data_IF_566323708777
#
_entry.id   IF_566323708777
#
_cell.length_a   1.000
_cell.length_b   1.000
_cell.length_c   1.000
_cell.angle_alpha   90.00
_cell.angle_beta   90.00
_cell.angle_gamma   90.00
#
_symmetry.space_group_name_H-M   'P 1'
#
loop_
_entity.id
_entity.type
_entity.pdbx_description
1 polymer ?
#
# COMPACT_ATOMS: atom_id res chain seq x y z
N UNK A 1 -17.43 13.77 10.77
CA UNK A 1 -18.82 13.10 10.98
C UNK A 1 -20.10 14.02 12.06
N UNK A 2 -19.18 14.40 13.00
CA UNK A 2 -19.89 15.81 13.74
C UNK A 2 -20.88 16.55 12.89
N UNK A 3 -20.12 17.29 11.96
CA UNK A 3 -20.63 18.36 11.06
C UNK A 3 -21.71 17.77 9.89
N UNK A 4 -21.66 16.60 9.88
CA UNK A 4 -22.53 15.83 8.93
C UNK A 4 -24.03 15.36 9.95
N UNK A 5 -23.59 15.38 10.54
CA UNK A 5 -24.82 14.85 11.67
C UNK A 5 -25.70 16.01 11.50
N UNK A 6 -24.92 17.46 12.05
CA UNK A 6 -25.34 18.42 11.98
C UNK A 6 -26.70 18.80 10.84
N UNK A 7 -25.86 19.04 9.89
CA UNK A 7 -26.34 18.87 8.38
C UNK A 7 -27.47 17.95 8.31
N UNK A 8 -27.74 16.99 8.78
CA UNK A 8 -28.38 15.73 8.21
C UNK A 8 -29.95 16.00 9.08
N UNK A 9 -29.53 16.44 10.54
CA UNK A 9 -30.62 16.67 11.57
C UNK A 9 -31.63 17.83 10.97
N UNK A 10 -30.44 18.92 10.08
CA UNK A 10 -31.39 20.14 9.77
C UNK A 10 -32.62 19.99 8.38
N UNK A 11 -31.72 18.97 7.47
CA UNK A 11 -32.01 18.64 6.24
C UNK A 11 -33.20 17.48 6.77
N UNK A 12 -33.48 17.05 7.93
CA UNK A 12 -34.63 15.85 7.88
C UNK A 12 -35.45 16.44 7.98
N UNK A 13 -37.01 15.71 7.58
CA UNK A 13 -38.45 15.87 7.91
C UNK A 13 -38.83 14.80 8.67
N UNK A 14 -40.48 14.93 8.52
CA UNK A 14 -40.83 13.96 9.13
C UNK A 14 -41.08 13.05 8.55
N UNK A 15 -40.46 12.51 7.26
CA UNK A 15 -40.90 11.72 6.73
C UNK A 15 -39.37 10.63 6.49
N UNK A 16 -38.29 11.22 7.04
CA UNK A 16 -37.12 11.19 6.52
C UNK A 16 -36.74 10.16 7.77
N UNK A 17 -36.54 8.50 7.57
CA UNK A 17 -35.68 7.60 8.30
C UNK A 17 -35.05 8.35 9.51
N UNK A 18 -34.48 7.79 11.07
CA UNK A 18 -33.57 7.97 11.52
C UNK A 18 -32.08 7.30 10.83
N UNK A 19 -31.26 8.02 10.64
CA UNK A 19 -29.80 7.79 9.78
C UNK A 19 -28.97 7.96 11.00
N UNK A 20 -27.91 6.79 10.54
CA UNK A 20 -26.32 6.52 10.91
C UNK A 20 -25.43 7.58 9.84
N UNK A 21 -24.94 8.24 10.16
CA UNK A 21 -24.22 9.03 9.54
C UNK A 21 -22.78 8.71 9.66
N UNK A 22 -22.11 7.81 8.56
CA UNK A 22 -20.90 7.35 8.54
C UNK A 22 -19.75 7.93 7.50
N UNK A 23 -18.71 7.48 7.17
CA UNK A 23 -17.61 7.44 5.89
C UNK A 23 -17.67 6.15 5.17
N UNK A 24 -18.12 6.21 4.12
CA UNK A 24 -17.96 5.38 2.95
C UNK A 24 -17.13 5.57 1.95
N UNK A 25 -16.07 5.04 1.53
CA UNK A 25 -15.01 5.50 0.43
C UNK A 25 -14.81 6.75 0.33
N UNK A 26 -14.06 7.39 1.35
CA UNK A 26 -13.75 8.55 1.39
C UNK A 26 -15.21 9.69 1.60
N UNK A 27 -16.36 9.67 1.28
CA UNK A 27 -17.47 10.21 1.16
C UNK A 27 -18.42 10.60 2.67
N UNK A 28 -19.21 11.23 3.08
CA UNK A 28 -20.20 11.26 3.97
C UNK A 28 -21.08 10.68 3.54
N UNK A 29 -22.08 9.46 4.20
CA UNK A 29 -23.11 8.86 3.82
C UNK A 29 -24.35 8.82 4.89
N UNK A 30 -25.01 8.92 4.74
CA UNK A 30 -26.27 8.41 5.89
C UNK A 30 -26.72 7.52 5.35
N UNK A 31 -26.89 6.56 6.37
CA UNK A 31 -27.55 5.17 6.16
C UNK A 31 -28.70 4.71 7.27
N UNK A 32 -29.78 4.00 6.82
CA UNK A 32 -31.05 3.91 7.29
C UNK A 32 -30.35 3.35 8.96
N UNK A 33 -31.20 3.73 9.85
CA UNK A 33 -30.71 3.16 11.48
C UNK A 33 -31.00 2.01 11.69
N UNK A 34 -32.49 1.21 11.24
CA UNK A 34 -33.08 0.15 11.04
C UNK A 34 -31.90 -0.65 10.92
N UNK A 35 -31.78 -0.67 9.53
CA UNK A 35 -30.90 -1.44 8.82
C UNK A 35 -29.99 -1.68 9.02
N UNK A 36 -28.42 -0.61 9.47
CA UNK A 36 -27.54 -0.51 10.38
C UNK A 36 -27.80 -1.91 11.49
N UNK A 37 -28.65 -1.26 12.43
CA UNK A 37 -28.81 -2.15 13.71
C UNK A 37 -29.01 -4.28 13.10
N UNK A 38 -29.87 -4.23 12.36
CA UNK A 38 -30.02 -5.43 12.17
C UNK A 38 -29.07 -6.30 11.31
N UNK A 39 -28.37 -5.57 10.46
CA UNK A 39 -27.03 -6.10 9.78
C UNK A 39 -26.37 -6.63 10.88
N UNK A 40 -25.76 -6.07 11.92
CA UNK A 40 -25.18 -6.51 13.06
C UNK A 40 -25.59 -7.56 13.93
N UNK A 41 -27.23 -7.60 13.96
CA UNK A 41 -27.70 -8.88 14.51
C UNK A 41 -27.60 -9.99 13.82
N UNK A 42 -27.89 -9.83 12.51
CA UNK A 42 -27.79 -10.49 11.19
C UNK A 42 -26.06 -11.45 11.17
N UNK A 43 -25.39 -10.69 11.62
CA UNK A 43 -23.54 -11.34 11.77
C UNK A 43 -23.31 -12.02 13.07
N UNK A 44 -24.43 -11.57 14.18
CA UNK A 44 -24.22 -12.53 15.38
C UNK A 44 -24.87 -13.87 15.30
N UNK A 45 -26.47 -13.80 14.50
CA UNK A 45 -26.80 -14.99 14.06
C UNK A 45 -26.20 -15.96 13.17
N UNK A 46 -25.31 -15.69 12.00
CA UNK A 46 -24.65 -16.31 11.35
C UNK A 46 -23.39 -16.86 11.97
N UNK A 47 -22.93 -16.44 13.15
CA UNK A 47 -22.13 -16.95 13.75
C UNK A 47 -22.84 -17.85 14.84
N UNK A 48 -23.82 -17.69 15.49
CA UNK A 48 -24.92 -18.95 16.32
C UNK A 48 -25.40 -19.89 15.95
N UNK A 49 -25.38 -19.89 14.34
CA UNK A 49 -25.75 -20.72 13.29
C UNK A 49 -24.78 -21.47 12.53
N UNK A 50 -23.36 -21.08 13.58
CA UNK A 50 -22.07 -21.72 12.41
C UNK A 50 -21.72 -21.54 11.32
N UNK A 51 -22.71 -20.35 10.23
CA UNK A 51 -22.53 -19.53 9.04
C UNK A 51 -21.43 -19.05 8.97
N UNK A 52 -20.00 -19.75 9.05
CA UNK A 52 -19.28 -18.86 9.15
C UNK A 52 -18.75 -17.75 8.06
N UNK A 53 -18.74 -18.25 6.70
CA UNK A 53 -18.49 -17.65 5.53
C UNK A 53 -19.78 -16.42 5.24
N UNK A 54 -21.17 -16.80 5.97
CA UNK A 54 -21.80 -15.62 5.86
C UNK A 54 -21.61 -14.59 6.54
N UNK A 55 -20.84 -15.09 7.85
CA UNK A 55 -20.68 -13.98 9.24
C UNK A 55 -19.20 -13.05 8.41
N UNK A 56 -18.25 -13.40 7.62
CA UNK A 56 -17.30 -12.96 7.17
C UNK A 56 -17.67 -12.11 5.75
N UNK A 57 -18.95 -12.23 5.42
CA UNK A 57 -19.34 -11.95 3.92
C UNK A 57 -20.17 -10.23 4.64
N UNK A 58 -21.16 -10.76 5.75
CA UNK A 58 -21.86 -9.53 6.34
C UNK A 58 -20.80 -8.40 7.13
N UNK A 59 -19.76 -8.99 7.55
CA UNK A 59 -18.72 -8.07 8.12
C UNK A 59 -18.18 -6.79 6.43
N UNK A 60 -18.35 -7.44 5.82
CA UNK A 60 -18.17 -6.47 4.05
C UNK A 60 -16.74 -7.00 3.27
N UNK A 61 -16.42 -6.20 2.55
CA UNK A 61 -15.50 -6.75 1.24
C UNK A 61 -14.22 -6.31 1.92
N UNK A 62 -13.87 -5.10 3.08
CA UNK A 62 -12.80 -5.11 3.52
C UNK A 62 -12.34 -6.04 4.29
N UNK A 63 -13.37 -6.45 5.49
CA UNK A 63 -12.62 -7.63 6.25
C UNK A 63 -12.40 -8.58 5.73
N UNK A 64 -12.67 -9.28 4.66
CA UNK A 64 -12.56 -10.32 3.89
C UNK A 64 -11.16 -10.22 3.20
N UNK A 65 -10.96 -8.96 2.47
CA UNK A 65 -9.35 -8.19 1.75
C UNK A 65 -8.64 -8.33 3.36
N UNK A 66 -8.57 -8.34 4.08
CA UNK A 66 -7.54 -8.15 5.13
C UNK A 66 -7.36 -9.72 5.82
N UNK A 67 -8.21 -10.01 6.27
CA UNK A 67 -8.58 -11.65 6.24
C UNK A 67 -7.30 -12.47 5.16
N UNK A 68 -7.64 -12.39 3.79
CA UNK A 68 -7.35 -12.71 2.68
C UNK A 68 -5.42 -12.48 2.82
N UNK A 69 -5.33 -11.33 2.79
CA UNK A 69 -4.14 -10.60 2.30
C UNK A 69 -2.81 -11.05 3.65
N UNK A 70 -3.77 -11.49 5.41
CA UNK A 70 -2.71 -11.74 6.18
C UNK A 70 -2.43 -13.24 6.17
N UNK A 71 -3.08 -14.04 6.17
CA UNK A 71 -3.20 -15.23 5.38
C UNK A 71 -2.19 -15.90 4.45
N UNK A 72 -2.35 -14.50 3.58
CA UNK A 72 -1.02 -14.60 2.48
C UNK A 72 0.47 -14.26 2.65
N UNK A 73 0.56 -13.00 3.68
CA UNK A 73 1.14 -13.47 4.21
C UNK A 73 2.17 -14.15 5.54
N UNK A 74 1.35 -14.80 6.46
CA UNK A 74 1.50 -15.20 7.24
C UNK A 74 1.70 -16.61 7.08
N UNK A 75 1.22 -17.34 6.31
CA UNK A 75 1.50 -18.75 6.00
C UNK A 75 1.96 -18.91 4.56
N UNK A 76 3.17 -19.53 4.36
CA UNK A 76 3.96 -20.32 3.26
C UNK A 76 3.24 -21.16 3.16
N UNK A 77 3.07 -21.88 1.26
CA UNK A 77 2.81 -23.31 1.41
C UNK A 77 4.50 -23.66 0.63
N UNK A 78 4.62 -25.02 1.18
CA UNK A 78 5.64 -26.02 0.60
C UNK A 78 6.20 -25.43 -0.52
N UNK A 79 7.39 -25.20 -1.10
CA UNK A 79 7.49 -24.82 -2.62
C UNK A 79 7.32 -25.88 -3.71
N UNK A 80 7.21 -27.08 -3.25
CA UNK A 80 6.48 -28.13 -4.23
C UNK A 80 4.85 -28.04 -4.55
N UNK A 81 4.13 -27.29 -3.33
CA UNK A 81 2.94 -26.81 -3.93
C UNK A 81 2.88 -25.32 -4.53
N UNK A 82 4.09 -24.98 -4.87
CA UNK A 82 3.51 -22.94 -5.46
C UNK A 82 3.81 -23.34 -7.05
N UNK A 83 3.04 -23.53 -7.92
CA UNK A 83 3.55 -23.69 -9.20
C UNK A 83 4.74 -22.38 -9.76
N UNK A 84 5.76 -22.42 -9.81
CA UNK A 84 6.96 -21.65 -10.27
C UNK A 84 6.71 -21.13 -11.74
N UNK A 85 6.98 -19.86 -12.07
CA UNK A 85 7.13 -18.91 -13.37
C UNK A 85 8.42 -19.16 -13.11
N UNK A 86 8.60 -18.82 -14.42
CA UNK A 86 10.49 -18.14 -14.80
C UNK A 86 10.31 -16.54 -14.80
N UNK A 87 9.65 -15.99 -14.04
CA UNK A 87 9.51 -14.20 -13.91
C UNK A 87 10.57 -14.06 -12.64
N UNK A 88 11.00 -13.07 -12.65
CA UNK A 88 11.78 -12.37 -12.23
C UNK A 88 11.19 -10.68 -11.73
N UNK A 89 10.04 -10.69 -10.95
CA UNK A 89 9.64 -9.35 -10.63
C UNK A 89 10.50 -8.33 -9.39
N UNK A 90 11.23 -6.84 -9.65
CA UNK A 90 12.34 -6.27 -9.00
C UNK A 90 11.57 -5.43 -8.27
N UNK A 91 11.91 -5.38 -6.67
CA UNK A 91 11.12 -4.08 -5.99
C UNK A 91 11.87 -3.06 -5.65
N UNK A 92 11.64 -2.14 -5.69
CA UNK A 92 12.56 -0.85 -5.48
C UNK A 92 12.07 0.53 -4.74
N UNK A 93 12.60 1.04 -3.94
CA UNK A 93 12.12 2.10 -3.31
C UNK A 93 12.71 3.92 -3.74
N UNK A 94 11.69 4.64 -3.63
CA UNK A 94 12.41 5.67 -4.54
C UNK A 94 11.37 6.97 -4.40
N UNK A 95 12.27 8.10 -4.02
CA UNK A 95 11.49 9.32 -3.08
C UNK A 95 12.36 9.43 -1.54
N UNK A 96 11.56 10.57 -0.99
CA UNK A 96 12.33 10.36 0.41
C UNK A 96 12.02 9.22 1.48
N UNK A 97 12.55 8.64 2.27
CA UNK A 97 11.93 7.95 3.30
C UNK A 97 10.67 7.91 3.44
N UNK A 98 9.51 7.03 3.89
CA UNK A 98 8.31 7.00 4.16
C UNK A 98 8.14 6.37 5.26
N UNK A 99 7.71 6.26 6.27
CA UNK A 99 7.11 5.32 6.93
C UNK A 99 6.08 4.26 6.34
N UNK A 100 6.19 2.62 6.49
CA UNK A 100 5.00 1.66 5.49
C UNK A 100 5.87 1.17 4.42
N UNK A 101 7.25 1.86 3.94
CA UNK A 101 7.61 0.71 2.97
C UNK A 101 8.33 0.42 2.73
N UNK A 102 8.85 -0.32 4.35
CA UNK A 102 9.65 -1.83 4.50
C UNK A 102 8.26 -2.96 4.73
N UNK A 103 6.88 -2.45 5.36
CA UNK A 103 5.48 -3.19 5.19
C UNK A 103 5.40 -3.41 3.73
N UNK A 104 5.67 -2.34 2.76
CA UNK A 104 5.11 -2.60 1.63
C UNK A 104 5.67 -3.69 0.65
N UNK A 105 7.03 -3.07 0.88
CA UNK A 105 8.47 -4.55 -0.05
C UNK A 105 7.92 -6.04 0.29
N UNK A 106 7.67 -5.65 1.83
CA UNK A 106 7.85 -7.39 2.89
C UNK A 106 6.50 -8.18 2.28
N UNK A 107 5.17 -7.00 1.57
CA UNK A 107 3.72 -7.69 1.35
C UNK A 107 4.34 -8.18 -0.10
N UNK A 108 4.83 -7.45 -1.18
CA UNK A 108 5.51 -7.12 -2.45
C UNK A 108 5.76 -9.08 -2.85
N UNK A 109 7.45 -8.85 -1.87
CA UNK A 109 8.35 -9.97 -1.76
C UNK A 109 7.45 -11.39 -1.66
N UNK A 110 6.25 -11.54 -0.58
CA UNK A 110 5.78 -12.66 0.18
C UNK A 110 4.73 -12.75 -0.90
N UNK A 111 3.75 -12.01 -1.56
CA UNK A 111 3.11 -12.29 -1.94
C UNK A 111 3.70 -12.79 -3.53
N UNK A 112 4.78 -12.22 -4.35
CA UNK A 112 5.43 -12.57 -5.64
C UNK A 112 5.75 -13.99 -5.39
N UNK A 113 6.19 -14.38 -4.13
CA UNK A 113 6.70 -15.56 -3.76
C UNK A 113 5.73 -16.89 -4.19
N UNK A 114 4.97 -16.15 -3.32
CA UNK A 114 3.71 -17.22 -3.34
C UNK A 114 2.43 -17.17 -4.60
N UNK A 115 2.73 -16.60 -5.63
CA UNK A 115 2.77 -16.66 -6.79
C UNK A 115 3.18 -17.26 -7.49
N UNK A 116 4.98 -17.64 -7.04
CA UNK A 116 5.77 -18.60 -7.98
C UNK A 116 6.84 -17.89 -8.72
N UNK A 117 7.19 -16.33 -8.11
CA UNK A 117 7.62 -15.63 -9.25
C UNK A 117 9.28 -15.62 -8.53
N UNK A 118 10.65 -15.05 -8.75
CA UNK A 118 11.64 -14.92 -8.06
C UNK A 118 11.58 -13.34 -8.28
N UNK A 119 11.74 -12.98 -6.61
CA UNK A 119 11.67 -11.43 -6.25
C UNK A 119 13.09 -11.10 -6.03
N UNK A 120 13.45 -9.84 -6.50
CA UNK A 120 14.50 -9.18 -6.91
C UNK A 120 14.34 -8.05 -5.87
N UNK A 121 15.50 -7.37 -5.03
CA UNK A 121 15.24 -6.23 -4.25
C UNK A 121 16.30 -5.30 -5.05
N UNK A 122 15.98 -4.00 -5.37
CA UNK A 122 16.76 -2.82 -5.78
C UNK A 122 17.47 -2.21 -4.78
N UNK A 123 18.69 -1.91 -4.44
CA UNK A 123 18.89 -1.17 -3.36
C UNK A 123 19.10 0.23 -3.64
N UNK A 124 18.93 1.09 -2.83
CA UNK A 124 19.54 2.85 -3.40
C UNK A 124 18.32 3.47 -4.22
N UNK A 125 17.37 3.00 -4.53
CA UNK A 125 16.67 3.36 -5.76
C UNK A 125 17.55 3.55 -7.02
N UNK A 126 16.72 4.22 -8.06
CA UNK A 126 17.50 4.22 -9.25
C UNK A 126 19.37 4.58 -9.21
N UNK A 127 19.73 4.85 -8.21
CA UNK A 127 21.44 5.29 -8.07
C UNK A 127 21.81 3.89 -7.78
N UNK A 128 21.10 3.04 -7.26
CA UNK A 128 21.86 1.61 -6.64
C UNK A 128 21.35 0.52 -8.19
N UNK A 129 20.02 1.08 -9.03
CA UNK A 129 19.75 0.22 -10.01
C UNK A 129 20.75 0.24 -11.14
N UNK A 130 21.03 1.37 -11.20
CA UNK A 130 22.42 1.68 -12.18
C UNK A 130 23.24 1.24 -12.22
N UNK A 131 23.64 0.91 -11.20
CA UNK A 131 25.61 0.47 -10.95
C UNK A 131 24.96 -1.35 -10.26
N UNK A 132 23.71 -1.43 -10.75
CA UNK A 132 23.23 -3.04 -10.77
C UNK A 132 23.78 -4.04 -8.87
N UNK A 133 23.22 -2.77 -8.12
CA UNK A 133 23.02 -3.14 -6.71
C UNK A 133 21.32 -4.01 -6.46
N UNK A 134 21.16 -5.20 -7.22
CA UNK A 134 20.18 -5.54 -7.22
C UNK A 134 20.56 -7.14 -6.75
N UNK A 135 19.93 -7.92 -6.07
CA UNK A 135 20.15 -8.89 -4.68
C UNK A 135 18.60 -9.96 -4.63
N UNK A 136 18.61 -11.15 -5.47
CA UNK A 136 17.49 -11.76 -4.79
C UNK A 136 17.14 -11.67 -3.28
N UNK A 137 15.75 -11.56 -3.44
CA UNK A 137 15.30 -11.54 -1.47
C UNK A 137 14.39 -12.79 -1.44
N UNK A 138 13.98 -13.04 -0.14
CA UNK A 138 13.69 -14.80 0.08
C UNK A 138 12.36 -14.10 1.09
N UNK A 139 11.36 -14.88 1.28
CA UNK A 139 10.24 -14.69 2.43
C UNK A 139 11.18 -14.62 3.83
N UNK A 140 11.82 -15.07 4.09
CA UNK A 140 12.71 -15.18 5.27
C UNK A 140 13.43 -13.49 5.72
N UNK A 141 13.99 -13.36 4.57
CA UNK A 141 14.41 -11.94 4.70
C UNK A 141 13.99 -10.70 5.04
N UNK A 142 12.74 -10.89 4.72
CA UNK A 142 11.47 -9.64 4.94
C UNK A 142 10.94 -9.85 6.39
N UNK A 143 11.46 -10.77 7.33
CA UNK A 143 10.82 -11.16 8.52
C UNK A 143 10.71 -9.56 9.01
N UNK A 144 9.90 -9.35 10.25
CA UNK A 144 9.82 -8.63 10.98
C UNK A 144 9.55 -6.91 10.13
N UNK A 145 9.46 -6.80 9.16
CA UNK A 145 9.57 -5.70 8.53
C UNK A 145 8.45 -4.65 7.98
N UNK A 146 7.12 -5.33 8.96
CA UNK A 146 6.01 -4.67 9.26
C UNK A 146 6.19 -3.24 9.66
N UNK A 147 6.91 -3.54 11.23
CA UNK A 147 6.85 -2.04 12.48
C UNK A 147 8.19 -1.00 11.84
N UNK A 148 8.65 -1.94 10.65
CA UNK A 148 10.27 -0.84 10.31
C UNK A 148 10.10 0.42 9.69
N UNK A 149 10.21 1.70 10.42
CA UNK A 149 10.58 2.78 9.79
C UNK A 149 11.26 3.21 8.71
N UNK A 150 10.85 3.89 7.69
CA UNK A 150 12.49 4.40 6.79
C UNK A 150 12.39 3.50 5.43
N UNK A 151 13.83 3.29 5.18
CA UNK A 151 13.88 1.98 4.12
C UNK A 151 14.81 1.32 3.99
N UNK A 152 14.73 -0.06 4.37
CA UNK A 152 15.61 -1.13 4.42
C UNK A 152 16.70 -1.28 2.93
N UNK A 153 15.81 -0.91 2.14
CA UNK A 153 16.39 -1.40 0.86
C UNK A 153 16.97 -0.26 0.41
N UNK A 154 16.92 1.42 1.14
CA UNK A 154 17.62 2.75 1.14
C UNK A 154 16.69 3.00 -0.28
N UNK A 155 16.56 4.52 0.22
CA UNK A 155 16.07 5.24 -1.07
C UNK A 155 16.40 6.52 -1.68
N UNK A 156 16.53 7.10 -3.02
CA UNK A 156 17.08 8.34 -3.22
C UNK A 156 16.02 8.86 -4.38
N UNK A 157 15.90 10.11 -4.39
CA UNK A 157 15.38 11.05 -5.16
C UNK A 157 16.16 10.97 -6.72
N UNK A 158 17.07 10.53 -6.88
CA UNK A 158 17.62 10.33 -8.16
C UNK A 158 16.53 10.05 -9.46
N UNK A 159 16.30 10.78 -10.16
CA UNK A 159 15.30 9.87 -11.66
C UNK A 159 16.39 8.89 -12.65
N UNK A 160 15.94 8.13 -13.19
CA UNK A 160 16.37 7.02 -14.34
C UNK A 160 16.82 8.02 -15.60
N UNK A 161 16.49 9.29 -15.71
CA UNK A 161 16.99 9.75 -17.37
C UNK A 161 18.07 9.81 -17.70
N UNK A 162 18.79 9.71 -16.98
CA UNK A 162 20.88 10.06 -16.97
C UNK A 162 21.64 8.55 -16.97
N UNK A 163 20.51 7.84 -16.58
CA UNK A 163 20.86 6.38 -16.48
C UNK A 163 20.48 5.34 -17.13
N UNK A 164 19.36 5.92 -18.28
CA UNK A 164 18.41 4.40 -18.60
C UNK A 164 19.30 3.36 -19.28
N UNK A 165 20.78 3.70 -20.02
CA UNK A 165 21.34 2.39 -20.81
C UNK A 165 22.05 1.76 -19.75
N UNK A 166 22.40 2.00 -18.60
CA UNK A 166 22.91 1.14 -17.32
C UNK A 166 21.89 0.27 -16.99
N UNK A 167 20.39 1.50 -16.87
CA UNK A 167 18.92 0.60 -16.16
C UNK A 167 18.90 -0.53 -16.91
N UNK A 168 18.96 -0.49 -18.04
CA UNK A 168 18.22 -1.20 -19.52
C UNK A 168 19.24 -2.61 -19.25
N UNK A 169 20.37 -2.16 -19.07
CA UNK A 169 21.41 -3.39 -19.08
C UNK A 169 21.45 -4.18 -17.72
N UNK A 170 20.90 -3.25 -16.78
CA UNK A 170 20.93 -4.52 -15.54
C UNK A 170 19.18 -5.06 -15.90
N UNK A 171 18.38 -4.57 -16.09
CA UNK A 171 17.25 -5.41 -16.54
C UNK A 171 17.43 -6.68 -17.57
N UNK A 172 18.47 -6.37 -18.49
CA UNK A 172 18.77 -7.29 -19.65
C UNK A 172 19.40 -8.51 -18.45
N UNK A 173 20.46 -8.12 -18.07
CA UNK A 173 21.30 -9.02 -17.15
C UNK A 173 20.56 -9.43 -16.29
N UNK A 174 19.71 -9.53 -15.41
CA UNK A 174 19.15 -9.62 -14.22
C UNK A 174 18.15 -9.99 -14.60
N UNK A 175 17.51 -10.02 -16.14
CA UNK A 175 16.41 -10.58 -16.74
C UNK A 175 14.60 -10.00 -16.19
N UNK A 176 15.07 -8.95 -15.58
CA UNK A 176 13.58 -8.77 -15.05
C UNK A 176 12.93 -8.30 -16.00
N UNK A 177 11.13 -8.88 -15.42
CA UNK A 177 9.82 -9.52 -15.92
C UNK A 177 9.01 -8.14 -16.05
N UNK A 178 8.96 -7.83 -14.71
CA UNK A 178 8.20 -7.04 -13.80
C UNK A 178 9.03 -6.08 -13.01
N UNK A 179 8.52 -4.50 -12.56
CA UNK A 179 9.20 -3.71 -12.12
C UNK A 179 7.81 -3.23 -10.82
N UNK A 180 8.07 -3.40 -9.49
CA UNK A 180 7.16 -2.35 -8.52
C UNK A 180 7.76 -1.35 -8.13
N UNK A 181 7.17 -0.34 -8.23
CA UNK A 181 8.31 1.04 -7.09
C UNK A 181 7.58 1.27 -5.90
N UNK A 182 8.14 1.64 -4.87
CA UNK A 182 7.30 2.12 -3.32
C UNK A 182 7.94 3.52 -3.41
N UNK A 183 6.99 4.40 -3.76
CA UNK A 183 7.94 5.81 -3.44
C UNK A 183 6.73 7.24 -3.93
N UNK A 184 7.17 8.28 -3.63
CA UNK A 184 6.91 9.28 -3.83
C UNK A 184 6.44 10.02 -5.79
N UNK A 185 6.24 11.35 -5.74
CA UNK A 185 6.46 11.65 -6.90
C UNK A 185 7.67 11.90 -7.55
N UNK A 186 9.14 11.41 -6.75
CA UNK A 186 10.26 11.23 -7.97
C UNK A 186 9.96 9.66 -8.83
N UNK A 187 9.19 8.31 -8.18
CA UNK A 187 8.43 7.48 -8.23
C UNK A 187 7.76 7.76 -10.13
N UNK A 188 6.66 8.60 -9.52
CA UNK A 188 5.95 9.02 -11.00
C UNK A 188 6.45 9.04 -11.94
N UNK A 189 7.66 10.27 -11.57
CA UNK A 189 8.61 11.04 -12.71
C UNK A 189 9.54 10.07 -13.19
N UNK A 190 9.71 9.15 -12.69
CA UNK A 190 10.82 7.70 -12.93
C UNK A 190 9.80 6.99 -13.86
N UNK A 191 8.44 6.92 -13.61
CA UNK A 191 7.89 5.87 -14.47
C UNK A 191 7.64 6.51 -15.79
N UNK A 192 7.44 7.99 -15.88
CA UNK A 192 7.22 8.48 -16.85
C UNK A 192 8.55 8.58 -17.85
N UNK A 193 9.79 8.75 -17.44
CA UNK A 193 11.00 8.86 -18.13
C UNK A 193 11.15 7.03 -18.77
N UNK A 194 10.83 6.18 -18.20
CA UNK A 194 11.31 4.75 -18.20
C UNK A 194 10.09 4.67 -19.77
N UNK A 195 9.02 5.09 -19.26
CA UNK A 195 7.70 4.48 -20.37
C UNK A 195 7.85 5.47 -21.62
N UNK A 196 8.54 6.92 -21.43
CA UNK A 196 9.11 7.37 -22.93
C UNK A 196 10.44 6.82 -23.34
N UNK A 197 11.33 6.14 -22.65
CA UNK A 197 12.50 5.60 -23.22
C UNK A 197 12.06 4.11 -23.46
N UNK A 198 10.72 3.61 -23.98
CA UNK A 198 10.35 2.02 -23.98
C UNK A 198 10.66 2.49 -25.61
N UNK A 199 10.60 2.94 -26.61
CA UNK A 199 10.95 3.07 -27.83
C UNK A 199 12.79 3.09 -28.02
N UNK A 200 13.39 3.20 -27.19
CA UNK A 200 15.04 2.77 -27.43
C UNK A 200 15.56 1.66 -26.62
N UNK A 201 14.32 1.37 -26.07
CA UNK A 201 15.01 0.14 -24.97
C UNK A 201 14.15 -0.72 -24.83
N UNK A 202 14.16 -2.06 -25.38
CA UNK A 202 13.10 -2.77 -24.81
C UNK A 202 12.79 -3.36 -23.63
N UNK A 203 13.70 -3.26 -22.76
CA UNK A 203 13.72 -3.95 -21.60
C UNK A 203 13.16 -3.20 -21.03
N UNK A 204 12.73 -1.79 -21.58
CA UNK A 204 11.61 -1.26 -20.46
C UNK A 204 10.20 -1.43 -21.11
N UNK A 205 9.86 -2.19 -21.60
CA UNK A 205 8.87 -2.64 -22.38
C UNK A 205 7.99 -4.20 -21.80
N UNK A 206 8.27 -3.82 -20.21
CA UNK A 206 7.85 -4.59 -19.04
C UNK A 206 6.28 -4.11 -18.39
N UNK A 207 5.93 -4.94 -17.80
CA UNK A 207 4.86 -3.93 -16.84
C UNK A 207 5.27 -3.52 -15.59
N UNK A 208 5.29 -2.39 -16.05
CA UNK A 208 5.46 -1.34 -14.34
C UNK A 208 4.73 -0.81 -13.53
N UNK A 209 4.32 -1.28 -12.28
CA UNK A 209 3.77 -0.12 -11.58
C UNK A 209 3.94 0.26 -10.06
N UNK A 210 3.46 1.56 -9.78
CA UNK A 210 3.69 2.19 -8.88
C UNK A 210 2.43 1.79 -7.57
N UNK A 211 3.28 1.97 -6.56
CA UNK A 211 1.97 2.73 -5.04
C UNK A 211 2.77 3.50 -4.39
N UNK A 212 2.03 4.54 -4.14
CA UNK A 212 2.34 5.89 -3.05
C UNK A 212 3.18 6.02 -2.00
N UNK A 213 4.17 6.12 -1.66
CA UNK A 213 4.50 6.32 -0.30
C UNK A 213 5.07 7.50 -0.48
N UNK A 214 4.80 8.30 0.21
CA UNK A 214 5.54 10.23 0.50
C UNK A 214 4.35 10.54 1.94
N UNK A 215 5.07 10.98 2.37
CA UNK A 215 4.61 11.96 3.88
C UNK A 215 3.73 13.35 4.07
N UNK A 216 4.11 13.60 2.24
CA UNK A 216 3.44 15.06 1.78
C UNK A 216 2.17 14.16 0.69
N UNK A 217 1.88 13.00 0.79
CA UNK A 217 0.26 13.02 0.26
C UNK A 217 0.29 13.63 -1.37
N UNK A 218 1.53 14.10 -2.27
CA UNK A 218 1.07 14.56 -3.53
C UNK A 218 1.54 14.18 -5.00
N UNK A 219 1.19 12.65 -4.65
CA UNK A 219 1.20 11.81 -5.78
C UNK A 219 -0.33 11.80 -6.76
N UNK A 220 0.43 12.37 -8.01
CA UNK A 220 -1.22 11.97 -8.78
C UNK A 220 -2.00 10.60 -8.85
N UNK A 221 -3.14 10.60 -8.48
CA UNK A 221 -3.93 9.43 -9.15
C UNK A 221 -4.21 8.68 -7.50
N UNK A 222 -3.71 9.22 -6.57
CA UNK A 222 -4.08 8.65 -5.17
C UNK A 222 -5.03 9.37 -4.39
N UNK A 223 -5.54 9.31 -3.18
CA UNK A 223 -6.20 10.13 -2.22
C UNK A 223 -5.21 10.05 -1.35
N UNK A 224 -4.13 9.18 -1.01
CA UNK A 224 -3.49 8.90 0.37
C UNK A 224 -2.74 8.01 -0.31
N UNK A 225 -1.57 8.05 0.31
CA UNK A 225 -0.44 7.55 0.08
C UNK A 225 0.60 6.88 1.37
N UNK A 226 1.33 6.20 1.00
CA UNK A 226 1.95 5.18 2.46
C UNK A 226 2.73 6.34 3.22
N UNK A 227 2.76 6.77 4.04
CA UNK A 227 3.60 7.62 5.20
C UNK A 227 2.58 8.66 5.86
N UNK A 228 1.98 9.09 4.81
CA UNK A 228 1.09 10.43 5.31
C UNK A 228 0.11 10.37 6.95
N UNK A 229 -0.32 9.15 7.11
CA UNK A 229 -1.12 9.45 8.83
C UNK A 229 0.11 9.11 9.56
N UNK A 230 1.34 8.40 9.68
CA UNK A 230 1.97 8.56 10.44
C UNK A 230 2.48 9.91 10.94
N UNK A 231 2.89 11.04 9.69
CA UNK A 231 3.17 12.15 9.85
C UNK A 231 2.27 12.98 10.41
N UNK A 232 1.01 12.31 10.47
CA UNK A 232 -0.11 13.45 10.85
C UNK A 232 -0.48 13.06 12.32
N UNK A 233 0.22 11.65 12.82
CA UNK A 233 -0.26 11.27 14.36
C UNK A 233 1.38 12.18 14.93
N UNK A 234 2.44 12.53 14.39
CA UNK A 234 3.80 12.87 14.82
C UNK A 234 2.95 14.64 14.82
N UNK A 235 2.23 15.20 13.98
CA UNK A 235 1.99 16.52 14.28
C UNK A 235 1.33 16.65 15.35
N UNK A 236 -0.10 15.77 15.24
CA UNK A 236 -0.80 16.30 16.38
C UNK A 236 0.14 16.03 17.59
N UNK A 237 0.49 14.49 17.97
CA UNK A 237 1.03 14.60 19.02
C UNK A 237 1.89 15.85 19.75
N UNK A 238 2.76 16.35 18.50
CA UNK A 238 3.23 17.72 19.25
C UNK A 238 2.57 18.56 19.57
N UNK A 239 1.81 18.84 18.60
CA UNK A 239 0.62 19.93 19.07
C UNK A 239 0.33 20.02 20.18
N UNK A 240 -0.44 18.78 20.59
CA UNK A 240 -1.14 18.29 21.97
C UNK A 240 0.08 18.75 23.56
N UNK A 241 1.22 18.37 23.09
CA UNK A 241 2.43 18.54 24.14
C UNK A 241 2.29 20.05 24.13
N UNK A 242 2.48 20.58 23.04
CA UNK A 242 2.98 22.00 22.95
C UNK A 242 1.48 23.14 23.29
N UNK A 243 0.44 22.30 23.67
CA UNK A 243 -0.43 23.05 24.25
C UNK A 243 -0.81 22.80 25.14
N UNK A 244 -0.31 21.42 25.76
CA UNK A 244 -0.37 21.43 26.94
C UNK A 244 1.02 22.35 28.14
N UNK A 245 1.61 22.32 27.53
CA UNK A 245 3.02 23.51 27.97
C UNK A 245 2.45 24.81 28.19
N UNK A 246 1.64 25.50 26.78
CA UNK A 246 1.20 26.73 26.94
C UNK A 246 -0.13 27.27 27.95
N UNK A 247 -0.89 26.20 28.15
CA UNK A 247 -2.09 26.12 29.04
C UNK A 247 -1.68 26.34 30.44
N UNK A 248 -0.57 25.53 30.88
CA UNK A 248 0.01 25.44 32.10
C UNK A 248 0.99 26.41 32.91
N UNK A 249 0.77 27.49 32.07
CA UNK A 249 1.06 29.14 32.67
C UNK A 249 0.06 30.09 32.78
#
# INVERSE_FOLDING_TARGET
MGVEAVIALLEATPDTPACVVSLSGNHAVRLPLMECVQMTQDVQKAMDERRFQDAVRLRGKSFAGNLNTYKRLAIKLPDDQIPKTNCNVAVINVGAPAAGMNAAVRSAVRVGIADGHRMLAIYDGFDGFAKGQIKEIGWTDVGGWTGQGGSILGTKRVLPGKYLEEIATQIRVHSINALLIIGGFEAYLGLLELSAAREKHEEFCVPMVMVPATVSNNVPGSDFSIGADTALNTITDVSLCTHHEAGAG
#
